data_IF_757280479841
#
_entry.id   IF_757280479841
#
_cell.length_a   1.000
_cell.length_b   1.000
_cell.length_c   1.000
_cell.angle_alpha   90.00
_cell.angle_beta   90.00
_cell.angle_gamma   90.00
#
_symmetry.space_group_name_H-M   'P 1'
#
loop_
_entity.id
_entity.type
_entity.pdbx_description
1 polymer ?
#
# COMPACT_ATOMS: atom_id res chain seq x y z
N UNK A 1 -9.99 -8.38 -14.56
CA UNK A 1 -11.18 -9.46 -13.98
C UNK A 1 -11.43 -9.45 -12.47
N UNK A 2 -11.04 -9.51 -11.43
CA UNK A 2 -12.02 -9.34 -10.55
C UNK A 2 -13.04 -8.40 -10.64
N UNK A 3 -12.54 -7.32 -10.75
CA UNK A 3 -14.04 -6.13 -10.91
C UNK A 3 -14.82 -6.30 -11.03
N UNK A 4 -14.67 -6.99 -13.11
CA UNK A 4 -15.70 -7.69 -13.61
C UNK A 4 -16.27 -9.02 -12.80
N UNK A 5 -15.90 -9.73 -12.62
CA UNK A 5 -16.34 -10.72 -11.94
C UNK A 5 -17.25 -10.11 -10.83
N UNK A 6 -16.98 -9.40 -10.11
CA UNK A 6 -18.04 -8.60 -9.01
C UNK A 6 -19.12 -8.19 -9.52
N UNK A 7 -19.14 -7.37 -10.32
CA UNK A 7 -20.12 -6.63 -11.17
C UNK A 7 -21.32 -8.10 -11.74
N UNK A 8 -20.55 -8.32 -12.38
CA UNK A 8 -21.58 -9.70 -13.10
C UNK A 8 -21.89 -11.02 -11.99
N UNK A 9 -21.67 -10.95 -10.72
CA UNK A 9 -21.94 -11.74 -9.62
C UNK A 9 -22.75 -10.71 -8.77
N UNK A 10 -22.67 -9.27 -8.30
CA UNK A 10 -23.25 -8.38 -8.83
C UNK A 10 -25.12 -7.96 -9.24
N UNK A 11 -24.94 -8.05 -10.07
CA UNK A 11 -26.39 -8.45 -11.37
C UNK A 11 -26.71 -9.48 -10.94
N UNK A 12 -26.33 -10.82 -11.39
CA UNK A 12 -26.90 -12.18 -11.27
C UNK A 12 -27.24 -12.10 -10.19
N UNK A 13 -27.28 -12.07 -8.77
CA UNK A 13 -27.60 -12.13 -7.71
C UNK A 13 -28.96 -10.99 -7.71
N UNK A 14 -29.04 -9.84 -8.43
CA UNK A 14 -30.17 -9.46 -8.11
C UNK A 14 -31.25 -9.14 -9.02
N UNK A 15 -31.17 -10.23 -10.21
CA UNK A 15 -32.02 -10.57 -10.52
C UNK A 15 -32.35 -12.09 -11.43
N UNK A 16 -31.82 -12.93 -10.52
CA UNK A 16 -31.88 -13.75 -10.84
C UNK A 16 -31.04 -14.90 -11.35
N UNK A 17 -30.22 -13.94 -11.84
CA UNK A 17 -29.70 -14.52 -13.18
C UNK A 17 -29.13 -15.89 -13.56
N UNK A 18 -29.49 -16.71 -14.13
CA UNK A 18 -29.16 -18.12 -13.85
C UNK A 18 -27.72 -18.48 -14.59
N UNK A 19 -26.99 -19.65 -13.31
CA UNK A 19 -25.84 -19.93 -13.39
C UNK A 19 -25.30 -19.85 -14.43
N UNK A 20 -26.24 -20.80 -15.55
CA UNK A 20 -25.45 -21.40 -16.55
C UNK A 20 -25.09 -20.43 -17.84
N UNK A 21 -26.09 -19.22 -17.43
CA UNK A 21 -25.67 -18.31 -19.04
C UNK A 21 -24.86 -16.95 -18.42
N UNK A 22 -24.60 -17.23 -16.96
CA UNK A 22 -23.14 -16.42 -16.44
C UNK A 22 -22.23 -17.22 -16.90
N UNK A 23 -22.06 -18.19 -16.28
CA UNK A 23 -21.10 -19.09 -17.07
C UNK A 23 -20.46 -18.92 -18.31
N UNK A 24 -21.34 -18.60 -19.44
CA UNK A 24 -21.30 -19.24 -20.67
C UNK A 24 -21.01 -17.43 -20.74
N UNK A 25 -21.39 -16.51 -20.56
CA UNK A 25 -21.29 -14.92 -20.31
C UNK A 25 -19.30 -14.61 -19.87
N UNK A 26 -19.27 -15.27 -19.11
CA UNK A 26 -18.22 -15.22 -18.11
C UNK A 26 -17.02 -15.58 -19.14
N UNK A 27 -17.31 -16.49 -19.25
CA UNK A 27 -16.46 -17.66 -20.88
C UNK A 27 -16.26 -16.69 -22.01
N UNK A 28 -17.04 -15.87 -22.39
CA UNK A 28 -16.59 -15.12 -23.43
C UNK A 28 -16.04 -13.75 -22.99
N UNK A 29 -16.39 -13.32 -21.99
CA UNK A 29 -15.55 -12.28 -21.46
C UNK A 29 -14.15 -12.50 -21.09
N UNK A 30 -13.74 -13.66 -20.75
CA UNK A 30 -12.36 -14.12 -20.67
C UNK A 30 -11.47 -14.16 -22.03
N UNK A 31 -12.70 -14.64 -22.89
CA UNK A 31 -11.83 -15.02 -24.19
C UNK A 31 -11.70 -13.31 -25.09
N UNK A 32 -12.96 -12.61 -24.94
CA UNK A 32 -12.83 -11.13 -25.58
C UNK A 32 -11.69 -10.52 -24.91
N UNK A 33 -11.42 -10.50 -23.23
CA UNK A 33 -10.13 -9.64 -22.91
C UNK A 33 -9.23 -10.12 -23.06
N UNK A 34 -8.87 -11.44 -23.41
CA UNK A 34 -7.30 -12.17 -23.82
C UNK A 34 -7.07 -12.03 -24.84
N UNK A 35 -8.10 -11.94 -26.07
CA UNK A 35 -8.02 -11.53 -27.74
C UNK A 35 -7.53 -9.91 -27.55
N UNK A 36 -8.07 -8.82 -26.61
CA UNK A 36 -8.25 -7.52 -26.83
C UNK A 36 -6.57 -7.30 -26.58
N UNK A 37 -6.07 -8.52 -25.66
CA UNK A 37 -4.52 -7.61 -25.34
C UNK A 37 -3.36 -8.04 -26.04
N UNK A 38 -4.03 -9.33 -27.17
CA UNK A 38 -2.84 -9.58 -27.98
C UNK A 38 -2.14 -8.57 -28.79
N UNK A 39 -2.51 -7.41 -28.94
CA UNK A 39 -2.53 -6.11 -29.80
C UNK A 39 -0.80 -5.74 -28.87
N UNK A 40 -1.47 -5.62 -27.69
CA UNK A 40 -0.62 -4.90 -26.44
C UNK A 40 0.68 -5.93 -26.47
N UNK A 41 0.57 -7.42 -26.04
CA UNK A 41 1.42 -8.20 -26.03
C UNK A 41 2.39 -8.59 -27.52
N UNK A 42 1.85 -8.25 -28.37
CA UNK A 42 2.58 -7.69 -29.79
C UNK A 42 3.21 -6.79 -29.55
N UNK A 43 2.97 -6.03 -29.27
CA UNK A 43 4.20 -4.55 -29.05
C UNK A 43 4.92 -5.04 -27.66
N UNK A 44 5.08 -5.42 -27.00
CA UNK A 44 5.90 -5.80 -25.88
C UNK A 44 7.18 -6.60 -26.49
N UNK A 45 6.38 -8.03 -27.18
CA UNK A 45 7.09 -8.70 -27.77
C UNK A 45 8.25 -7.71 -28.63
N UNK A 46 7.83 -7.58 -29.74
CA UNK A 46 8.70 -6.59 -30.32
C UNK A 46 9.64 -5.77 -29.96
N UNK A 47 9.46 -5.07 -29.07
CA UNK A 47 9.93 -3.83 -28.25
C UNK A 47 10.48 -4.57 -27.42
N UNK A 48 10.42 -5.24 -26.22
CA UNK A 48 11.26 -6.35 -25.55
C UNK A 48 12.63 -6.79 -26.15
N UNK A 49 12.32 -7.55 -27.51
CA UNK A 49 13.07 -8.43 -28.03
C UNK A 49 14.28 -6.93 -28.43
N UNK A 50 13.54 -5.92 -29.06
CA UNK A 50 14.58 -4.89 -29.93
C UNK A 50 15.24 -4.47 -28.52
N UNK A 51 15.34 -4.33 -27.80
CA UNK A 51 15.89 -3.36 -26.44
C UNK A 51 16.56 -4.56 -25.81
N UNK A 52 16.80 -5.67 -25.81
CA UNK A 52 17.56 -7.02 -24.83
C UNK A 52 18.57 -7.29 -25.98
N UNK A 53 18.36 -7.01 -26.98
CA UNK A 53 19.89 -7.29 -27.64
C UNK A 53 20.73 -5.70 -27.92
N UNK A 54 20.35 -5.17 -27.74
CA UNK A 54 21.47 -3.47 -27.32
C UNK A 54 21.70 -3.71 -26.35
N UNK A 55 23.13 -3.08 -26.60
CA UNK A 55 24.13 -2.78 -25.48
C UNK A 55 24.37 -1.59 -25.26
N UNK A 56 23.63 -0.38 -25.89
CA UNK A 56 23.51 0.67 -25.31
C UNK A 56 22.13 1.27 -25.40
N UNK A 57 21.25 1.74 -24.66
CA UNK A 57 19.68 1.92 -24.99
C UNK A 57 19.92 3.53 -23.84
N UNK A 58 18.80 4.43 -25.23
CA UNK A 58 18.90 5.95 -25.32
C UNK A 58 17.77 6.01 -24.33
N UNK A 59 18.29 6.84 -22.95
CA UNK A 59 16.65 6.51 -22.17
C UNK A 59 15.76 7.05 -22.67
N UNK A 60 15.77 8.42 -23.64
CA UNK A 60 14.30 8.91 -23.86
C UNK A 60 13.99 8.08 -24.74
N UNK A 61 14.46 7.36 -25.59
CA UNK A 61 13.72 6.67 -26.84
C UNK A 61 13.14 5.47 -26.00
N UNK A 62 13.89 5.02 -25.00
CA UNK A 62 13.05 3.71 -24.14
C UNK A 62 11.77 4.23 -23.19
N UNK A 63 11.90 5.59 -22.72
CA UNK A 63 10.91 6.16 -22.38
C UNK A 63 9.54 6.39 -23.33
N UNK A 64 9.85 7.22 -24.31
CA UNK A 64 8.58 7.08 -25.18
C UNK A 64 8.63 5.58 -26.10
N UNK A 65 8.54 4.49 -25.84
CA UNK A 65 8.31 3.13 -25.96
C UNK A 65 7.63 2.66 -24.96
N UNK A 66 8.03 3.05 -23.99
CA UNK A 66 7.69 2.08 -22.49
C UNK A 66 6.37 3.46 -22.36
N UNK A 67 5.85 4.50 -22.52
CA UNK A 67 4.77 5.92 -22.63
C UNK A 67 3.74 5.11 -22.97
N UNK A 68 4.26 4.74 -24.08
CA UNK A 68 2.97 4.19 -25.40
C UNK A 68 2.56 2.81 -24.77
N UNK A 69 3.20 1.84 -24.63
CA UNK A 69 2.73 0.71 -24.21
C UNK A 69 2.26 0.74 -22.65
N UNK A 70 2.11 1.88 -21.92
CA UNK A 70 1.79 1.94 -20.50
C UNK A 70 0.17 2.60 -21.05
N UNK A 71 0.20 3.76 -22.06
CA UNK A 71 -1.04 4.15 -23.10
C UNK A 71 -2.24 2.40 -23.52
N UNK A 72 -1.12 2.11 -23.95
CA UNK A 72 -2.14 0.72 -24.63
C UNK A 72 -2.93 -0.06 -23.28
N UNK A 73 -1.80 -0.16 -22.79
CA UNK A 73 -2.55 -1.34 -21.51
C UNK A 73 -3.32 -0.33 -20.99
N UNK A 74 -3.30 0.74 -20.50
CA UNK A 74 -4.45 1.76 -20.21
C UNK A 74 -6.01 1.83 -20.65
N UNK A 75 -5.39 1.94 -21.98
CA UNK A 75 -6.60 1.85 -23.32
C UNK A 75 -7.60 1.16 -23.14
N UNK A 76 -6.47 -0.35 -23.43
CA UNK A 76 -7.40 -1.73 -23.52
C UNK A 76 -8.06 -1.92 -22.05
N UNK A 77 -7.13 -1.58 -21.03
CA UNK A 77 -8.03 -2.41 -19.45
C UNK A 77 -9.57 -1.20 -19.55
N UNK A 78 -9.74 -0.06 -19.86
CA UNK A 78 -10.74 0.72 -19.81
C UNK A 78 -11.67 0.94 -20.65
N UNK A 79 -11.51 0.45 -21.80
CA UNK A 79 -12.34 -0.52 -23.43
C UNK A 79 -12.94 -1.58 -22.69
N UNK A 80 -11.98 -2.36 -21.87
CA UNK A 80 -12.90 -3.96 -22.36
C UNK A 80 -13.59 -3.62 -20.70
N UNK A 81 -13.15 -2.80 -19.48
CA UNK A 81 -14.21 -2.53 -18.18
C UNK A 81 -15.54 -2.00 -18.71
N UNK A 82 -15.73 -0.90 -19.77
CA UNK A 82 -16.70 -0.58 -20.39
C UNK A 82 -17.20 -1.49 -21.01
N UNK A 83 -16.73 -1.84 -21.92
CA UNK A 83 -17.59 -2.94 -22.84
C UNK A 83 -18.46 -4.10 -22.31
N UNK A 84 -17.90 -4.86 -21.17
CA UNK A 84 -18.09 -5.47 -21.07
C UNK A 84 -19.15 -5.00 -19.33
N UNK A 85 -19.21 -4.46 -18.73
CA UNK A 85 -20.13 -3.93 -17.82
C UNK A 85 -21.74 -3.86 -18.53
N UNK A 86 -21.47 -3.18 -20.31
CA UNK A 86 -22.62 -2.57 -20.52
C UNK A 86 -23.18 -4.38 -21.13
N UNK A 87 -21.91 -5.09 -21.74
CA UNK A 87 -22.40 -6.84 -22.16
C UNK A 87 -23.30 -6.80 -20.99
N UNK A 88 -22.48 -7.04 -19.81
CA UNK A 88 -23.35 -7.99 -18.53
C UNK A 88 -24.51 -7.06 -18.23
N UNK A 89 -25.01 -5.52 -18.40
CA UNK A 89 -26.10 -4.95 -18.74
C UNK A 89 -27.17 -5.36 -19.18
N UNK A 90 -26.59 -5.64 -20.88
CA UNK A 90 -27.78 -5.72 -21.47
C UNK A 90 -28.20 -7.28 -21.67
N UNK A 91 -27.34 -8.16 -21.39
CA UNK A 91 -27.67 -10.00 -20.99
C UNK A 91 -28.61 -9.93 -20.15
N UNK A 92 -28.39 -8.92 -18.84
CA UNK A 92 -29.62 -8.83 -17.81
C UNK A 92 -31.07 -8.54 -18.42
N UNK A 93 -31.12 -7.43 -19.00
CA UNK A 93 -31.97 -6.82 -19.86
C UNK A 93 -33.09 -7.63 -20.50
N UNK A 94 -32.31 -8.65 -21.48
CA UNK A 94 -32.78 -9.58 -21.89
C UNK A 94 -33.21 -10.80 -21.76
N UNK A 95 -32.24 -11.20 -20.40
CA UNK A 95 -33.01 -12.49 -20.04
C UNK A 95 -34.34 -11.90 -18.92
N UNK A 96 -34.53 -10.51 -18.75
CA UNK A 96 -35.81 -10.38 -18.03
C UNK A 96 -36.90 -9.78 -18.91
N UNK A 97 -36.46 -9.47 -20.15
CA UNK A 97 -37.45 -9.74 -20.93
C UNK A 97 -37.93 -11.05 -22.04
N UNK A 98 -37.00 -12.03 -21.87
CA UNK A 98 -37.63 -13.27 -22.15
C UNK A 98 -37.98 -13.64 -20.51
N UNK A 99 -37.58 -13.70 -19.69
CA UNK A 99 -38.74 -14.14 -18.82
C UNK A 99 -39.80 -13.96 -18.76
N UNK A 100 -40.00 -12.65 -18.49
CA UNK A 100 -41.70 -11.39 -18.58
C UNK A 100 -42.27 -12.10 -19.87
N UNK A 101 -41.68 -12.49 -21.14
CA UNK A 101 -42.22 -13.12 -22.45
C UNK A 101 -43.07 -14.58 -21.80
N UNK A 102 -42.52 -15.42 -21.30
CA UNK A 102 -42.30 -17.04 -21.22
C UNK A 102 -43.48 -16.98 -20.30
N UNK A 103 -43.38 -15.80 -19.00
CA UNK A 103 -44.23 -15.93 -18.09
C UNK A 103 -45.62 -15.81 -18.56
N UNK A 104 -45.91 -14.41 -19.51
CA UNK A 104 -46.80 -14.00 -20.55
C UNK A 104 -47.56 -15.34 -21.04
N UNK A 105 -46.56 -16.14 -22.00
CA UNK A 105 -47.46 -17.29 -22.37
C UNK A 105 -47.79 -18.07 -22.02
N UNK A 106 -47.35 -18.52 -20.66
CA UNK A 106 -47.64 -19.42 -19.89
C UNK A 106 -49.01 -19.25 -19.42
N UNK A 107 -49.80 -17.71 -19.37
CA UNK A 107 -50.54 -17.39 -18.37
C UNK A 107 -51.49 -18.07 -19.93
N UNK A 108 -50.89 -17.53 -20.75
CA UNK A 108 -52.31 -17.51 -21.91
C UNK A 108 -52.38 -19.13 -22.24
N UNK A 109 -51.71 -19.79 -22.66
CA UNK A 109 -51.44 -21.16 -22.46
C UNK A 109 -52.64 -21.82 -21.72
N UNK A 110 -52.05 -21.37 -20.67
CA UNK A 110 -53.09 -21.77 -19.13
C UNK A 110 -54.44 -21.36 -19.47
N UNK A 111 -54.55 -19.90 -19.75
CA UNK A 111 -56.14 -19.71 -20.12
C UNK A 111 -56.67 -20.51 -20.85
N UNK A 112 -56.11 -20.85 -21.79
CA UNK A 112 -56.53 -21.38 -23.26
C UNK A 112 -57.17 -22.84 -22.98
N UNK A 113 -56.31 -23.52 -22.29
CA UNK A 113 -56.60 -25.12 -21.72
C UNK A 113 -57.49 -24.98 -20.84
N UNK A 114 -57.93 -23.85 -19.99
CA UNK A 114 -59.16 -23.70 -18.91
C UNK A 114 -60.26 -23.63 -19.70
N UNK A 115 -60.11 -22.64 -20.98
CA UNK A 115 -61.44 -21.95 -21.72
C UNK A 115 -61.69 -23.23 -22.57
N UNK A 116 -60.76 -24.34 -23.10
CA UNK A 116 -61.20 -25.52 -23.72
C UNK A 116 -61.54 -26.49 -23.20
N UNK A 117 -61.17 -26.86 -21.29
CA UNK A 117 -61.69 -27.54 -20.49
C UNK A 117 -62.88 -27.36 -20.13
N UNK A 118 -63.15 -25.71 -20.46
CA UNK A 118 -64.74 -25.19 -19.74
C UNK A 118 -65.63 -25.58 -20.95
N UNK A 119 -65.44 -25.08 -22.09
CA UNK A 119 -66.13 -25.41 -23.03
C UNK A 119 -66.50 -26.78 -23.43
N UNK A 120 -65.77 -27.51 -23.42
CA UNK A 120 -65.32 -29.19 -23.24
C UNK A 120 -66.51 -29.88 -22.19
N UNK A 121 -66.67 -29.25 -20.91
CA UNK A 121 -67.36 -29.20 -19.87
C UNK A 121 -69.06 -28.74 -19.86
N UNK A 122 -68.82 -27.29 -20.78
CA UNK A 122 -70.19 -26.79 -21.10
C UNK A 122 -70.95 -27.50 -22.40
N UNK A 123 -70.17 -28.15 -23.20
CA UNK A 123 -70.49 -28.94 -24.43
C UNK A 123 -71.03 -30.70 -23.31
N UNK A 124 -70.00 -31.06 -22.89
CA UNK A 124 -71.26 -32.07 -21.77
C UNK A 124 -71.86 -31.68 -21.11
N UNK A 125 -72.27 -30.05 -20.42
CA UNK A 125 -73.25 -29.86 -19.96
C UNK A 125 -74.61 -30.06 -21.01
N UNK A 126 -73.99 -28.69 -21.89
CA UNK A 126 -75.26 -29.10 -22.84
C UNK A 126 -75.94 -30.23 -23.69
N UNK A 127 -75.12 -31.36 -23.81
CA UNK A 127 -75.35 -32.74 -24.23
C UNK A 127 -75.97 -33.26 -22.80
N UNK A 128 -76.41 -32.75 -21.61
CA UNK A 128 -76.77 -33.44 -20.18
C UNK A 128 -78.20 -32.44 -20.23
N UNK A 129 -77.61 -31.00 -20.73
CA UNK A 129 -79.03 -30.25 -20.31
C UNK A 129 -79.83 -29.59 -21.27
N UNK A 130 -79.87 -31.09 -22.84
CA UNK A 130 -80.97 -30.61 -23.39
C UNK A 130 -82.01 -31.44 -23.16
N UNK A 131 -81.91 -32.24 -21.79
CA UNK A 131 -82.78 -32.45 -20.66
C UNK A 131 -82.94 -31.55 -19.52
N UNK A 132 -83.83 -30.80 -19.38
CA UNK A 132 -84.26 -29.85 -18.54
C UNK A 132 -84.01 -28.36 -18.46
N UNK A 133 -85.08 -27.32 -19.09
CA UNK A 133 -84.72 -26.57 -19.13
C UNK A 133 -85.19 -25.18 -18.70
N UNK A 134 -84.09 -24.04 -19.28
CA UNK A 134 -84.99 -22.66 -19.08
C UNK A 134 -84.90 -21.92 -17.54
N UNK A 135 -83.94 -21.13 -16.96
CA UNK A 135 -84.84 -20.13 -16.33
C UNK A 135 -83.28 -19.24 -15.92
N UNK A 136 -83.27 -18.03 -16.24
CA UNK A 136 -82.35 -16.71 -15.79
C UNK A 136 -82.06 -16.63 -14.41
N UNK A 137 -80.97 -15.96 -13.71
CA UNK A 137 -80.59 -14.95 -12.96
C UNK A 137 -80.08 -14.03 -13.44
N UNK A 138 -80.34 -12.92 -12.56
CA UNK A 138 -80.33 -11.72 -11.36
C UNK A 138 -78.50 -11.50 -11.51
N UNK A 139 -78.22 -10.33 -11.31
CA UNK A 139 -77.75 -9.22 -10.69
C UNK A 139 -75.85 -9.23 -10.35
N UNK A 140 -75.33 -7.86 -10.54
CA UNK A 140 -74.78 -6.95 -9.62
C UNK A 140 -73.48 -7.97 -8.67
N UNK A 141 -72.60 -7.16 -8.08
CA UNK A 141 -71.86 -5.81 -8.62
C UNK A 141 -70.71 -5.82 -6.80
N UNK A 142 -69.58 -4.64 -7.11
CA UNK A 142 -68.62 -4.45 -6.10
C UNK A 142 -68.18 -4.73 -5.57
N UNK A 143 -66.52 -4.11 -4.74
CA UNK A 143 -66.71 -3.06 -4.95
C UNK A 143 -64.79 -2.32 -4.68
N UNK A 144 -64.37 -0.86 -4.86
CA UNK A 144 -63.56 0.26 -4.07
C UNK A 144 -62.41 -0.10 -3.04
N UNK A 145 -61.30 0.85 -3.26
CA UNK A 145 -60.64 2.06 -2.94
C UNK A 145 -59.13 1.87 -2.79
N UNK A 146 -58.25 2.65 -3.33
CA UNK A 146 -57.88 4.18 -3.52
C UNK A 146 -57.04 4.59 -1.96
N UNK A 147 -55.56 5.38 -2.58
CA UNK A 147 -54.61 6.09 -1.67
C UNK A 147 -53.68 5.61 -1.11
N UNK A 148 -52.14 6.85 -1.09
CA UNK A 148 -51.76 7.86 -1.50
C UNK A 148 -50.92 7.84 -0.15
N UNK A 149 -49.54 8.54 -0.55
CA UNK A 149 -48.68 9.63 0.17
C UNK A 149 -47.62 9.02 1.21
N UNK A 150 -46.24 9.47 1.19
CA UNK A 150 -45.55 10.30 2.08
C UNK A 150 -44.34 10.27 1.98
N UNK A 151 -43.32 11.62 1.95
CA UNK A 151 -42.37 12.17 1.39
C UNK A 151 -41.27 12.54 3.20
N UNK A 152 -40.07 12.10 2.45
CA UNK A 152 -38.85 13.01 3.38
C UNK A 152 -37.76 12.06 4.65
N UNK A 153 -36.69 12.35 4.17
CA UNK A 153 -34.97 11.97 4.64
C UNK A 153 -34.63 11.45 5.88
N UNK A 154 -33.09 10.60 6.01
CA UNK A 154 -32.59 11.30 6.53
C UNK A 154 -31.08 10.05 5.76
N UNK A 155 -29.74 11.13 6.75
CA UNK A 155 -28.60 10.36 5.94
C UNK A 155 -27.57 9.59 6.96
N UNK A 156 -26.94 9.24 6.32
CA UNK A 156 -25.08 9.33 6.74
C UNK A 156 -24.23 8.09 6.67
N UNK A 157 -23.35 8.07 6.29
CA UNK A 157 -22.08 6.94 6.61
C UNK A 157 -21.33 5.98 5.65
N UNK A 158 -20.42 6.80 4.78
CA UNK A 158 -19.50 5.73 4.33
C UNK A 158 -18.29 6.18 4.69
N UNK A 159 -17.69 5.15 4.94
CA UNK A 159 -16.44 5.15 6.26
C UNK A 159 -15.41 4.54 4.44
N UNK A 160 -13.73 5.05 4.46
CA UNK A 160 -12.45 4.68 4.49
C UNK A 160 -11.97 3.67 3.39
N UNK A 161 -11.13 4.70 2.46
CA UNK A 161 -10.29 4.40 1.61
C UNK A 161 -9.01 5.06 2.10
N UNK A 162 -8.61 4.07 2.30
CA UNK A 162 -6.83 4.90 2.24
C UNK A 162 -5.65 4.85 1.24
N UNK A 163 -5.99 5.92 1.12
CA UNK A 163 -4.31 6.34 1.00
C UNK A 163 -3.31 5.42 0.22
N UNK A 164 -3.13 5.82 -1.19
CA UNK A 164 -1.64 6.11 -1.83
C UNK A 164 -1.84 6.99 -3.54
N UNK A 165 -2.21 7.59 -3.36
CA UNK A 165 -1.91 8.73 -4.48
C UNK A 165 -1.75 10.14 -3.91
N UNK A 166 -1.07 11.36 -4.67
CA UNK A 166 -1.40 12.39 -4.46
C UNK A 166 -0.47 13.01 -3.50
N UNK A 167 0.74 13.30 -3.56
CA UNK A 167 1.73 14.50 -3.15
C UNK A 167 2.68 15.24 -4.57
N UNK A 168 2.17 15.38 -5.72
CA UNK A 168 2.81 16.05 -6.70
C UNK A 168 1.58 17.12 -7.48
N UNK A 169 1.25 17.76 -6.54
CA UNK A 169 0.02 19.24 -7.16
C UNK A 169 -0.54 20.62 -6.83
N UNK A 170 1.11 20.51 -5.71
CA UNK A 170 0.66 22.01 -4.80
C UNK A 170 1.56 22.92 -4.78
N UNK A 171 2.46 23.29 -5.58
CA UNK A 171 3.40 23.95 -5.84
C UNK A 171 3.60 25.00 -7.05
N UNK A 172 2.51 25.34 -7.80
CA UNK A 172 2.13 26.25 -9.29
C UNK A 172 1.31 27.27 -8.48
N UNK A 173 1.73 28.39 -7.94
CA UNK A 173 0.86 29.59 -7.79
C UNK A 173 1.56 30.39 -6.82
N UNK A 174 2.39 31.15 -7.04
CA UNK A 174 2.89 32.29 -6.35
C UNK A 174 4.16 33.28 -6.69
N UNK A 175 4.02 33.95 -7.01
CA UNK A 175 5.32 35.14 -6.73
C UNK A 175 6.41 35.10 -7.55
N UNK A 176 6.64 35.99 -8.44
CA UNK A 176 8.02 36.58 -9.27
C UNK A 176 8.93 36.92 -8.19
N UNK A 177 9.58 36.39 -7.43
CA UNK A 177 10.78 36.40 -6.42
C UNK A 177 11.69 35.43 -6.65
N UNK A 178 13.00 35.44 -7.20
CA UNK A 178 13.78 34.48 -7.72
C UNK A 178 13.90 33.54 -6.41
N UNK A 179 13.45 32.59 -6.49
CA UNK A 179 12.80 30.64 -5.96
C UNK A 179 14.43 31.06 -4.60
N UNK A 180 13.63 30.78 -3.28
CA UNK A 180 14.72 30.43 -1.93
C UNK A 180 15.36 29.36 -2.82
N UNK A 181 16.80 29.12 -2.68
CA UNK A 181 17.57 27.80 -3.25
C UNK A 181 16.66 26.65 -2.22
N UNK A 182 15.98 26.42 -2.97
CA UNK A 182 15.24 24.55 -2.87
C UNK A 182 16.63 23.75 -2.19
N UNK A 183 16.82 24.00 -1.29
CA UNK A 183 17.46 22.31 -0.12
C UNK A 183 18.03 21.33 -1.17
N UNK A 184 18.91 20.71 -1.39
CA UNK A 184 18.38 19.09 -2.11
C UNK A 184 17.81 18.12 -1.27
N UNK A 185 16.68 17.62 -1.82
CA UNK A 185 16.38 16.38 -0.21
C UNK A 185 17.93 15.54 0.58
N UNK A 186 18.81 15.43 0.32
CA UNK A 186 19.32 14.98 1.21
C UNK A 186 19.98 16.46 1.83
N UNK A 187 19.96 17.47 1.91
CA UNK A 187 20.22 18.65 2.72
C UNK A 187 18.92 18.79 4.09
N UNK A 188 17.99 18.37 3.58
CA UNK A 188 16.80 18.64 4.34
C UNK A 188 16.54 17.60 4.98
N UNK A 189 17.38 16.01 5.02
CA UNK A 189 17.47 15.15 5.83
C UNK A 189 18.16 15.41 6.95
N UNK A 190 19.47 15.60 6.33
CA UNK A 190 20.24 15.77 7.52
C UNK A 190 20.10 17.39 8.28
N UNK A 191 19.58 18.53 7.83
CA UNK A 191 19.29 19.58 8.59
C UNK A 191 18.40 19.36 9.76
N UNK A 192 16.53 17.91 9.27
CA UNK A 192 16.72 17.70 10.54
C UNK A 192 17.32 16.66 11.57
N UNK A 193 17.86 16.07 11.56
CA UNK A 193 18.53 15.10 12.44
C UNK A 193 19.76 15.55 12.71
N UNK A 194 19.85 16.66 12.39
CA UNK A 194 21.75 17.26 12.49
C UNK A 194 21.57 18.66 12.46
N UNK A 195 20.69 19.32 13.46
CA UNK A 195 20.39 21.09 12.89
C UNK A 195 21.38 21.66 13.62
N UNK A 196 21.75 22.92 12.40
CA UNK A 196 23.74 23.72 12.61
C UNK A 196 22.94 24.26 14.44
N UNK A 197 21.99 24.75 14.73
CA UNK A 197 21.93 25.23 16.17
C UNK A 197 22.53 24.72 17.06
N UNK A 198 22.85 23.22 16.74
CA UNK A 198 23.60 21.96 18.16
C UNK A 198 25.29 22.47 17.67
N UNK A 199 25.34 23.14 16.80
CA UNK A 199 26.80 23.56 16.34
C UNK A 199 27.18 25.19 17.50
N UNK A 200 26.32 25.50 18.12
CA UNK A 200 26.28 26.89 18.72
C UNK A 200 26.31 26.88 20.72
N UNK A 201 25.53 25.72 20.65
CA UNK A 201 25.20 24.98 22.79
C UNK A 201 25.65 23.81 22.30
N UNK A 202 25.70 22.79 21.83
CA UNK A 202 26.08 21.39 22.51
C UNK A 202 27.54 20.98 22.84
N UNK A 203 27.95 19.74 23.15
CA UNK A 203 28.85 19.41 23.66
C UNK A 203 30.13 19.45 22.50
N UNK A 204 31.10 19.53 23.20
CA UNK A 204 32.69 19.58 21.63
C UNK A 204 32.15 18.40 20.79
N UNK A 205 32.00 16.96 21.58
CA UNK A 205 31.61 15.62 20.46
C UNK A 205 30.83 15.83 19.28
N UNK A 206 29.58 16.44 20.16
CA UNK A 206 28.41 16.57 19.36
C UNK A 206 28.57 17.62 18.52
N UNK A 207 29.22 18.93 18.70
CA UNK A 207 29.67 19.90 17.37
C UNK A 207 30.58 19.10 16.38
N UNK A 208 31.39 17.74 16.75
CA UNK A 208 32.50 17.63 15.86
C UNK A 208 31.76 16.27 14.94
N UNK A 209 30.70 15.71 15.41
CA UNK A 209 29.91 14.73 14.93
C UNK A 209 28.88 15.10 13.90
N UNK A 210 27.92 16.80 14.08
CA UNK A 210 27.26 17.28 13.41
C UNK A 210 28.27 17.98 12.40
N UNK A 211 29.63 18.41 12.28
CA UNK A 211 30.14 18.90 11.10
C UNK A 211 30.83 17.68 10.57
N UNK A 212 30.96 16.51 11.06
CA UNK A 212 31.22 15.47 10.33
C UNK A 212 30.25 14.72 9.27
N UNK A 213 28.89 14.78 9.92
CA UNK A 213 28.07 14.51 9.08
C UNK A 213 27.76 15.54 7.57
N UNK A 214 27.82 16.40 7.95
CA UNK A 214 27.60 18.11 6.90
C UNK A 214 28.48 18.20 6.07
N UNK A 215 29.75 17.74 6.20
CA UNK A 215 30.66 17.17 5.13
C UNK A 215 30.71 15.79 4.13
N UNK A 216 30.54 15.13 4.97
CA UNK A 216 30.13 13.70 4.38
C UNK A 216 28.91 13.41 3.44
N UNK A 217 27.97 15.05 3.24
CA UNK A 217 26.52 14.93 2.53
C UNK A 217 27.35 15.83 1.65
N UNK A 218 28.28 17.27 1.89
CA UNK A 218 28.61 17.75 1.06
C UNK A 218 29.63 17.24 0.23
N UNK A 219 30.66 16.45 0.33
CA UNK A 219 31.18 15.33 -0.44
C UNK A 219 30.44 14.02 -1.31
N UNK A 220 29.28 13.63 -0.69
CA UNK A 220 28.35 12.79 -1.23
C UNK A 220 27.83 13.74 -2.93
N UNK A 221 27.22 15.07 -2.61
CA UNK A 221 27.00 15.98 -3.52
C UNK A 221 27.43 16.14 -4.37
N UNK A 222 28.67 16.61 -4.21
CA UNK A 222 29.92 16.92 -5.39
C UNK A 222 30.10 16.13 -5.98
N UNK A 223 30.05 14.52 -5.40
CA UNK A 223 30.66 13.42 -6.16
C UNK A 223 29.04 12.94 -7.20
N UNK A 224 28.19 13.34 -6.63
CA UNK A 224 27.09 13.04 -7.71
C UNK A 224 27.01 14.33 -9.04
N UNK A 225 26.83 15.52 -8.46
CA UNK A 225 27.16 16.30 -9.84
C UNK A 225 28.25 16.46 -10.53
N UNK A 226 29.53 15.57 -10.18
CA UNK A 226 30.39 14.96 -11.04
C UNK A 226 30.04 13.76 -11.86
N UNK A 227 29.32 12.70 -11.41
CA UNK A 227 29.37 11.34 -12.19
C UNK A 227 27.87 11.96 -13.01
N UNK A 228 26.73 12.40 -12.46
CA UNK A 228 25.87 13.44 -13.13
C UNK A 228 26.47 13.87 -14.92
N UNK A 229 27.16 14.13 -14.79
CA UNK A 229 27.81 14.53 -16.37
C UNK A 229 28.63 13.93 -17.44
N UNK A 230 29.46 12.57 -17.13
CA UNK A 230 29.97 11.61 -17.36
C UNK A 230 29.12 10.32 -17.52
N UNK A 231 29.77 9.06 -18.70
CA UNK A 231 29.54 8.28 -18.90
C UNK A 231 30.46 7.66 -17.77
N UNK A 232 30.05 6.42 -16.66
CA UNK A 232 30.61 5.73 -15.86
C UNK A 232 30.80 4.34 -16.02
N UNK A 233 31.19 3.71 -15.39
CA UNK A 233 31.52 1.88 -15.43
C UNK A 233 30.77 1.53 -14.07
N UNK A 234 29.83 0.61 -14.26
CA UNK A 234 29.34 0.14 -13.34
C UNK A 234 30.18 0.14 -11.66
N UNK A 235 30.92 -0.15 -11.52
CA UNK A 235 32.14 -0.33 -10.11
C UNK A 235 31.62 1.31 -9.41
N UNK A 236 31.97 1.95 -10.53
CA UNK A 236 31.83 3.53 -9.66
C UNK A 236 30.61 3.72 -9.19
N UNK A 237 29.70 3.82 -9.98
CA UNK A 237 28.12 4.05 -9.71
C UNK A 237 27.63 2.98 -8.52
N UNK A 238 27.79 1.73 -8.31
CA UNK A 238 27.75 0.72 -7.40
C UNK A 238 28.02 1.23 -6.20
N UNK A 239 29.70 1.63 -6.69
CA UNK A 239 30.26 2.50 -5.29
C UNK A 239 30.00 3.31 -4.47
N UNK A 240 28.98 4.67 -5.46
CA UNK A 240 28.25 5.83 -5.33
C UNK A 240 26.94 5.39 -4.52
N UNK A 241 26.38 4.43 -4.95
CA UNK A 241 25.21 4.00 -4.37
C UNK A 241 25.25 3.52 -2.87
N UNK A 242 26.08 2.35 -2.78
CA UNK A 242 26.64 2.22 -1.34
C UNK A 242 26.76 3.02 -0.58
N UNK A 243 27.68 4.24 -1.00
CA UNK A 243 28.00 5.51 0.37
C UNK A 243 26.87 6.45 0.63
N UNK A 244 25.74 6.67 -0.61
CA UNK A 244 24.70 6.96 0.12
C UNK A 244 23.73 5.75 0.84
N UNK A 245 23.76 4.76 0.68
CA UNK A 245 22.82 3.57 1.77
C UNK A 245 23.66 3.65 2.62
N UNK A 246 25.03 4.06 2.97
CA UNK A 246 25.52 4.04 4.35
C UNK A 246 25.63 5.07 4.78
N UNK A 247 25.17 6.20 4.06
CA UNK A 247 24.98 7.72 5.17
C UNK A 247 24.04 7.75 5.36
N UNK A 248 22.60 7.19 4.65
CA UNK A 248 21.32 7.04 4.87
C UNK A 248 21.11 6.01 6.08
N UNK A 249 22.26 5.38 6.50
CA UNK A 249 21.86 4.23 7.81
C UNK A 249 22.06 4.71 8.70
N UNK A 250 23.17 5.83 8.99
CA UNK A 250 23.84 6.76 9.73
C UNK A 250 22.73 7.71 10.37
N UNK A 251 21.64 8.33 9.40
CA UNK A 251 20.35 9.02 9.68
C UNK A 251 19.46 8.09 10.59
N UNK A 252 19.25 7.00 9.56
CA UNK A 252 17.83 5.74 10.69
C UNK A 252 18.15 5.50 11.64
N UNK A 253 19.83 5.51 12.18
CA UNK A 253 20.41 4.98 13.59
C UNK A 253 20.12 6.23 14.42
N UNK A 254 20.34 7.75 14.03
CA UNK A 254 20.03 9.31 14.76
C UNK A 254 18.84 8.99 15.07
N UNK A 255 17.69 8.46 13.86
CA UNK A 255 16.18 8.67 14.12
C UNK A 255 15.59 7.61 15.34
N UNK A 256 15.97 6.14 15.07
CA UNK A 256 15.94 5.07 16.01
C UNK A 256 16.23 5.93 17.47
N UNK A 257 17.72 6.08 17.34
CA UNK A 257 18.13 7.18 18.99
C UNK A 257 17.22 8.03 19.61
N UNK A 258 16.64 9.07 18.51
CA UNK A 258 15.95 10.19 19.34
C UNK A 258 14.50 9.51 19.87
N UNK A 259 14.03 8.36 19.14
CA UNK A 259 12.73 7.73 19.39
C UNK A 259 12.91 6.94 20.92
N UNK A 260 13.82 6.32 20.95
CA UNK A 260 14.43 5.60 22.03
C UNK A 260 14.80 6.27 23.16
N UNK A 261 15.32 7.27 22.91
CA UNK A 261 15.32 8.87 24.40
C UNK A 261 14.08 9.15 24.77
N UNK A 262 12.78 9.19 23.74
CA UNK A 262 11.34 9.69 24.09
C UNK A 262 11.02 8.98 24.82
N UNK A 263 10.61 7.80 24.11
CA UNK A 263 10.48 6.33 24.71
C UNK A 263 10.89 6.13 26.44
N UNK A 264 12.51 6.38 26.81
CA UNK A 264 12.92 6.67 27.94
C UNK A 264 12.28 7.46 28.55
N UNK A 265 12.29 8.83 28.30
CA UNK A 265 11.70 10.13 28.79
C UNK A 265 9.92 10.08 28.74
N UNK A 266 9.51 9.53 28.31
CA UNK A 266 7.92 8.91 28.63
C UNK A 266 7.94 7.84 29.28
N UNK A 267 8.75 6.89 29.73
CA UNK A 267 8.70 5.81 30.20
C UNK A 267 8.84 6.39 32.14
N UNK A 268 9.60 7.25 31.82
CA UNK A 268 10.02 7.53 33.35
C UNK A 268 8.87 8.65 33.84
N UNK A 269 8.17 9.68 33.34
CA UNK A 269 7.19 10.28 33.42
C UNK A 269 6.13 9.53 33.49
N UNK A 270 5.67 8.59 32.82
CA UNK A 270 4.34 7.98 33.48
C UNK A 270 4.28 6.90 34.42
N UNK A 271 5.32 6.55 34.96
CA UNK A 271 5.89 5.07 35.59
C UNK A 271 5.62 3.58 35.02
N UNK A 272 5.83 3.83 33.42
CA UNK A 272 5.45 2.56 32.86
C UNK A 272 6.82 1.67 33.46
N UNK A 273 6.28 0.49 33.63
CA UNK A 273 7.22 -1.23 33.64
C UNK A 273 8.25 -1.07 32.90
N UNK A 274 9.50 -1.30 32.88
CA UNK A 274 10.41 -1.86 32.02
C UNK A 274 10.13 -2.78 31.52
N UNK A 275 9.56 -3.75 31.67
CA UNK A 275 9.04 -5.17 30.77
C UNK A 275 8.27 -4.79 29.61
N UNK A 276 7.16 -3.33 30.18
CA UNK A 276 5.98 -2.92 28.74
C UNK A 276 7.16 -1.95 27.61
N UNK A 277 7.75 -0.99 28.42
CA UNK A 277 8.80 -0.60 28.04
C UNK A 277 9.47 -1.03 27.04
N UNK A 278 10.32 -2.28 26.98
CA UNK A 278 10.75 -2.87 26.62
C UNK A 278 9.90 -3.82 25.14
N UNK A 279 9.22 -4.33 25.53
CA UNK A 279 8.27 -4.93 24.18
C UNK A 279 7.85 -3.98 23.31
N UNK A 280 7.32 -2.70 23.82
CA UNK A 280 6.59 -1.22 23.49
C UNK A 280 8.33 -0.94 22.16
N UNK A 281 9.44 -1.17 22.70
CA UNK A 281 10.60 -0.99 22.08
C UNK A 281 10.86 -1.91 20.52
N UNK A 282 10.84 -3.01 21.32
CA UNK A 282 10.78 -4.46 20.34
C UNK A 282 9.73 -3.94 18.79
N UNK A 283 8.38 -3.41 19.75
CA UNK A 283 7.46 -3.73 18.95
C UNK A 283 7.89 -2.38 17.51
N UNK A 284 8.76 -1.50 17.83
CA UNK A 284 8.56 -0.17 17.31
C UNK A 284 9.92 -0.52 16.67
N UNK A 285 10.86 -1.15 16.86
CA UNK A 285 11.88 -1.24 16.07
C UNK A 285 11.56 -2.78 14.96
N UNK A 286 10.89 -3.54 15.61
CA UNK A 286 10.50 -4.52 14.29
C UNK A 286 9.96 -4.09 13.39
N UNK A 287 8.84 -3.12 13.34
CA UNK A 287 8.34 -2.47 12.27
C UNK A 287 9.30 -1.41 11.57
N UNK A 288 9.68 -0.40 12.36
CA UNK A 288 10.56 0.53 11.13
C UNK A 288 11.62 -0.36 10.16
N UNK A 289 12.01 -1.01 10.85
CA UNK A 289 12.98 -2.25 10.34
C UNK A 289 12.73 -3.03 9.35
N UNK A 290 10.71 -3.52 9.11
CA UNK A 290 10.41 -3.75 8.13
C UNK A 290 9.77 -2.69 6.73
N UNK A 291 9.97 -1.91 7.30
CA UNK A 291 9.32 -0.71 6.42
C UNK A 291 10.97 -0.44 5.05
N UNK A 292 11.94 -0.22 6.21
CA UNK A 292 13.45 -0.02 6.00
C UNK A 292 13.87 -1.57 4.67
N UNK A 293 13.21 -2.24 5.15
CA UNK A 293 13.77 -3.57 4.31
C UNK A 293 13.14 -3.51 3.28
N UNK A 294 11.93 -2.74 3.35
CA UNK A 294 10.69 -3.05 1.82
C UNK A 294 11.57 -1.71 1.12
N UNK A 295 12.02 -0.70 1.06
CA UNK A 295 13.23 0.64 0.87
C UNK A 295 14.12 0.06 0.05
N UNK A 296 14.78 -1.21 0.86
CA UNK A 296 16.31 -1.82 0.38
C UNK A 296 15.93 -2.80 -1.05
N UNK A 297 15.32 -3.59 -0.16
CA UNK A 297 14.73 -4.33 -1.36
C UNK A 297 14.07 -3.95 -3.09
N UNK A 298 13.45 -2.75 -2.74
CA UNK A 298 13.13 -1.76 -3.73
C UNK A 298 13.99 -1.48 -4.70
N UNK A 299 15.13 -0.92 -4.24
CA UNK A 299 16.44 -0.55 -5.13
C UNK A 299 17.46 -1.50 -5.37
N UNK A 300 17.50 -2.74 -4.45
CA UNK A 300 18.33 -3.96 -4.70
C UNK A 300 18.14 -4.74 -6.44
N UNK A 301 16.74 -4.22 -6.83
CA UNK A 301 16.30 -4.68 -7.95
C UNK A 301 16.75 -4.02 -9.14
N UNK A 302 17.24 -2.73 -8.59
CA UNK A 302 17.57 -1.36 -9.23
C UNK A 302 19.03 -1.39 -9.45
N UNK A 303 19.56 -2.05 -8.49
CA UNK A 303 20.99 -2.49 -8.07
C UNK A 303 21.76 -3.45 -9.82
N UNK A 304 20.75 -4.48 -9.62
CA UNK A 304 20.67 -5.44 -10.32
C UNK A 304 20.74 -5.17 -11.64
N UNK A 305 19.79 -4.69 -12.11
CA UNK A 305 19.52 -3.65 -13.41
C UNK A 305 21.06 -3.19 -13.85
N UNK A 306 21.51 -2.27 -13.04
CA UNK A 306 23.12 -1.71 -13.36
C UNK A 306 23.88 -2.52 -13.29
N UNK A 307 24.09 -3.89 -12.01
CA UNK A 307 25.19 -4.62 -12.21
C UNK A 307 25.49 -5.04 -13.67
N UNK A 308 24.42 -5.62 -14.45
CA UNK A 308 24.53 -6.20 -15.89
C UNK A 308 24.24 -5.01 -17.33
N UNK A 309 24.35 -3.58 -16.58
CA UNK A 309 25.32 -2.47 -17.75
C UNK A 309 26.55 -2.40 -17.56
N UNK A 310 27.35 -2.52 -18.73
CA UNK A 310 28.91 -2.38 -18.76
C UNK A 310 29.48 -0.70 -18.43
N UNK A 311 28.17 0.08 -19.24
CA UNK A 311 28.12 1.17 -19.18
C UNK A 311 26.75 2.38 -18.83
N UNK A 312 27.05 3.13 -18.01
CA UNK A 312 26.27 3.95 -17.28
C UNK A 312 25.98 5.57 -17.55
N UNK A 313 24.93 5.85 -17.71
CA UNK A 313 24.39 7.25 -18.09
C UNK A 313 24.41 7.83 -16.53
N UNK A 314 25.82 8.96 -16.31
CA UNK A 314 24.90 9.30 -14.53
C UNK A 314 24.06 9.93 -14.45
N UNK A 315 23.47 10.90 -15.46
CA UNK A 315 22.18 11.43 -15.59
C UNK A 315 20.79 10.36 -14.77
N UNK A 316 21.02 9.04 -15.71
CA UNK A 316 20.04 8.55 -15.19
C UNK A 316 20.30 7.69 -14.03
N UNK A 317 21.50 7.94 -13.19
CA UNK A 317 22.10 7.03 -11.75
C UNK A 317 21.79 8.65 -11.15
N UNK A 318 21.69 9.48 -11.40
CA UNK A 318 21.57 10.87 -10.38
C UNK A 318 19.83 10.92 -10.46
N UNK A 319 19.06 10.86 -11.28
CA UNK A 319 17.63 10.67 -11.38
C UNK A 319 17.00 9.40 -10.58
N UNK A 320 17.39 8.35 -10.31
CA UNK A 320 17.26 7.52 -9.75
C UNK A 320 18.04 7.70 -8.05
N UNK A 321 18.86 8.16 -7.85
CA UNK A 321 19.07 8.72 -6.63
C UNK A 321 18.27 9.71 -6.25
N UNK A 322 17.88 11.04 -7.04
CA UNK A 322 16.65 11.66 -6.36
C UNK A 322 15.82 11.26 -6.05
N UNK A 323 14.81 9.51 -6.79
CA UNK A 323 13.76 9.04 -6.25
C UNK A 323 14.03 8.50 -5.18
N UNK A 324 15.20 8.21 -4.67
CA UNK A 324 15.09 6.46 -3.69
C UNK A 324 15.68 7.53 -2.69
N UNK A 325 16.64 8.89 -2.49
CA UNK A 325 16.20 10.01 -1.25
C UNK A 325 15.40 10.53 -0.86
N UNK A 326 14.09 10.60 -1.71
CA UNK A 326 12.77 10.69 -1.96
C UNK A 326 12.14 9.92 -1.04
N UNK A 327 12.41 8.34 -1.30
CA UNK A 327 11.74 7.55 -0.45
C UNK A 327 12.03 7.21 1.03
N UNK A 328 13.44 7.20 1.06
CA UNK A 328 14.43 7.57 2.08
C UNK A 328 13.26 8.57 3.13
N UNK A 329 13.25 9.68 2.68
CA UNK A 329 12.86 11.04 3.43
C UNK A 329 11.41 10.80 3.99
N UNK A 330 10.67 10.19 3.10
CA UNK A 330 8.98 9.83 3.33
C UNK A 330 9.04 9.22 4.83
N UNK A 331 9.77 7.66 4.29
CA UNK A 331 9.97 6.64 5.41
C UNK A 331 10.40 7.25 6.52
N UNK A 332 11.89 7.87 6.51
CA UNK A 332 12.45 8.39 7.52
C UNK A 332 11.41 9.75 8.39
N UNK A 333 10.57 10.34 8.05
CA UNK A 333 9.61 11.22 8.76
C UNK A 333 8.47 10.66 8.82
N UNK A 334 7.42 9.65 7.94
CA UNK A 334 6.41 9.22 8.33
C UNK A 334 6.61 8.12 9.62
N UNK A 335 7.49 7.33 9.65
CA UNK A 335 8.17 6.24 10.70
C UNK A 335 8.40 6.91 11.93
N UNK A 336 9.02 8.14 12.11
CA UNK A 336 9.52 8.79 13.13
C UNK A 336 8.27 9.12 13.51
N UNK A 337 7.44 10.09 12.82
CA UNK A 337 6.34 10.63 13.15
C UNK A 337 4.96 9.46 14.03
N UNK A 338 4.93 8.87 13.04
CA UNK A 338 3.81 7.81 13.54
C UNK A 338 4.06 7.13 14.57
N UNK A 339 5.91 6.84 15.22
CA UNK A 339 6.37 5.70 16.54
C UNK A 339 6.13 6.95 17.42
N UNK A 340 6.53 8.38 17.41
CA UNK A 340 6.52 9.37 18.54
C UNK A 340 4.82 9.57 18.69
N UNK A 341 4.02 9.49 17.96
CA UNK A 341 2.78 9.39 18.45
C UNK A 341 2.45 8.41 19.37
N UNK A 342 2.53 6.80 18.75
CA UNK A 342 2.18 6.10 19.39
C UNK A 342 2.84 5.60 20.43
N UNK A 343 4.10 6.51 20.34
CA UNK A 343 4.76 6.08 22.02
C UNK A 343 3.89 7.00 23.15
N UNK A 344 3.91 8.32 22.96
CA UNK A 344 3.07 9.01 23.75
C UNK A 344 1.41 8.67 24.03
N UNK A 345 0.66 7.88 23.24
CA UNK A 345 -0.51 7.30 23.58
C UNK A 345 -0.08 6.48 23.92
N UNK A 346 0.63 4.66 24.06
CA UNK A 346 0.80 4.08 24.56
C UNK A 346 1.44 4.12 25.91
N UNK A 347 2.51 5.02 25.98
CA UNK A 347 2.74 5.74 27.53
C UNK A 347 1.64 5.77 28.76
N UNK A 348 0.73 6.57 27.75
CA UNK A 348 -0.25 7.50 28.23
C UNK A 348 -1.29 6.61 28.96
N UNK A 349 -1.50 4.93 27.91
CA UNK A 349 -2.50 4.35 28.53
C UNK A 349 -2.86 3.17 29.52
N UNK A 350 -1.17 3.57 30.22
CA UNK A 350 -1.18 2.69 31.54
C UNK A 350 -1.14 3.83 32.74
N UNK A 351 -1.83 4.99 33.19
CA UNK A 351 -1.29 5.83 34.30
C UNK A 351 -1.83 4.45 34.99
N UNK A 352 -0.86 3.54 35.17
CA UNK A 352 -0.88 3.18 36.29
C UNK A 352 -1.33 3.34 37.53
N UNK A 353 -2.39 3.64 37.69
CA UNK A 353 -2.58 4.35 39.34
C UNK A 353 -1.91 3.37 40.22
N UNK A 354 -1.73 4.12 41.07
CA UNK A 354 -1.38 3.51 42.51
C UNK A 354 -2.34 2.36 42.93
N UNK A 355 -1.59 1.10 42.86
CA UNK A 355 -2.29 0.13 43.45
C UNK A 355 -2.82 -0.98 42.25
N UNK A 356 -2.03 -1.83 41.73
CA UNK A 356 -2.62 -3.48 41.57
C UNK A 356 -1.46 -4.04 41.53
N UNK A 357 -1.08 -4.63 42.79
CA UNK A 357 0.04 -5.88 42.56
C UNK A 357 -1.51 -6.68 42.28
N UNK A 358 -1.60 -7.67 41.54
CA UNK A 358 -2.48 -8.82 41.76
C UNK A 358 -1.89 -9.64 40.63
N UNK A 359 -1.40 -10.86 40.76
CA UNK A 359 -1.03 -12.14 40.46
C UNK A 359 -2.41 -12.73 39.92
N UNK A 360 -2.52 -13.70 39.37
CA UNK A 360 -3.40 -14.61 38.31
C UNK A 360 -4.53 -15.15 39.85
N UNK A 361 -5.62 -15.02 39.13
CA UNK A 361 -6.78 -16.19 39.22
C UNK A 361 -8.04 -15.97 39.15
N UNK A 362 -8.65 -17.04 38.68
CA UNK A 362 -10.15 -17.65 37.86
C UNK A 362 -11.19 -17.49 38.87
N UNK A 363 -12.04 -17.06 38.66
CA UNK A 363 -13.62 -17.16 38.79
C UNK A 363 -14.54 -16.71 39.97
N UNK A 364 -15.66 -16.11 39.75
CA UNK A 364 -16.95 -15.98 40.28
C UNK A 364 -17.27 -15.60 41.70
N UNK A 365 -18.52 -15.09 41.72
CA UNK A 365 -19.15 -14.80 42.77
C UNK A 365 -18.87 -13.83 44.00
N UNK A 366 -19.83 -12.89 44.08
CA UNK A 366 -20.40 -12.50 45.02
C UNK A 366 -20.55 -12.93 46.69
N UNK A 367 -19.88 -11.98 47.13
CA UNK A 367 -20.32 -11.69 48.59
C UNK A 367 -19.28 -10.73 49.51
N UNK A 368 -19.94 -10.22 50.53
CA UNK A 368 -19.68 -8.97 51.62
C UNK A 368 -18.94 -9.92 52.54
N UNK A 369 -17.83 -9.51 53.29
CA UNK A 369 -17.71 -9.03 54.67
C UNK A 369 -16.37 -8.50 55.09
N UNK A 370 -16.22 -7.74 56.21
CA UNK A 370 -15.09 -7.37 57.03
C UNK A 370 -14.11 -8.62 57.35
N UNK A 371 -12.80 -7.63 57.79
CA UNK A 371 -11.94 -7.80 58.96
C UNK A 371 -10.39 -8.11 58.59
N UNK A 372 -10.11 -6.65 59.17
CA UNK A 372 -8.72 -6.79 59.85
C UNK A 372 -6.92 -7.10 59.21
N UNK A 373 -6.43 -5.79 59.37
CA UNK A 373 -4.74 -6.02 59.12
C UNK A 373 -4.12 -5.76 60.82
N UNK A 374 -2.86 -6.12 60.78
CA UNK A 374 -2.05 -6.43 59.54
C UNK A 374 -1.20 -7.71 60.18
N UNK A 375 0.46 -8.37 59.64
CA UNK A 375 1.08 -9.14 60.42
C UNK A 375 2.26 -8.77 60.21
N UNK A 376 3.56 -8.52 60.45
CA UNK A 376 4.72 -8.03 60.13
C UNK A 376 5.96 -9.31 59.49
N UNK A 377 6.43 -8.83 58.59
CA UNK A 377 7.27 -10.35 58.12
C UNK A 377 8.63 -9.99 56.93
N UNK A 378 9.53 -9.59 57.31
CA UNK A 378 10.77 -9.92 57.03
C UNK A 378 11.50 -9.55 56.04
N UNK A 379 12.13 -8.43 56.06
CA UNK A 379 13.43 -8.27 55.02
C UNK A 379 14.11 -9.80 54.97
N UNK A 380 14.73 -10.00 54.34
CA UNK A 380 15.75 -9.68 53.11
C UNK A 380 15.93 -10.35 51.31
N UNK A 381 16.85 -9.90 50.66
CA UNK A 381 18.37 -10.23 50.93
C UNK A 381 18.23 -9.03 49.69
N UNK A 382 19.91 -8.52 49.98
CA UNK A 382 20.84 -7.72 48.80
C UNK A 382 21.37 -8.91 47.35
N UNK A 383 20.64 -9.05 46.84
CA UNK A 383 21.44 -9.60 45.49
C UNK A 383 22.02 -9.22 44.24
N UNK A 384 23.87 -9.57 44.50
CA UNK A 384 24.57 -9.30 43.39
C UNK A 384 24.57 -8.38 42.13
N UNK A 385 24.90 -7.43 42.33
CA UNK A 385 25.61 -6.91 40.63
C UNK A 385 25.99 -7.88 39.59
N UNK A 386 26.04 -8.58 38.67
CA UNK A 386 26.65 -8.97 37.45
C UNK A 386 27.48 -7.92 36.77
N UNK A 387 28.61 -8.72 36.21
CA UNK A 387 29.92 -8.25 36.08
C UNK A 387 29.78 -7.49 34.51
N UNK A 388 31.09 -6.24 34.79
CA UNK A 388 31.44 -5.84 33.11
C UNK A 388 32.10 -6.96 32.14
N UNK A 389 31.08 -6.87 31.19
CA UNK A 389 31.66 -7.55 29.53
C UNK A 389 32.69 -6.65 29.42
N UNK A 390 33.88 -7.74 29.09
CA UNK A 390 35.23 -7.43 28.09
C UNK A 390 35.36 -6.60 27.05
N UNK A 391 36.20 -5.48 27.22
CA UNK A 391 36.45 -5.12 26.00
C UNK A 391 37.15 -6.13 24.44
N UNK A 392 36.51 -6.40 23.40
CA UNK A 392 37.40 -7.07 22.55
C UNK A 392 38.99 -6.40 21.96
N UNK A 393 39.98 -7.29 22.06
CA UNK A 393 41.22 -6.55 21.68
C UNK A 393 41.36 -5.86 19.91
N UNK A 394 42.58 -4.96 20.30
CA UNK A 394 42.87 -4.41 18.69
C UNK A 394 43.82 -5.46 17.75
N UNK A 395 42.95 -5.12 16.59
CA UNK A 395 43.75 -5.94 15.88
C UNK A 395 44.79 -5.29 14.82
N UNK A 396 45.35 -5.71 14.58
CA UNK A 396 47.08 -5.21 13.97
C UNK A 396 47.36 -4.14 12.72
N UNK A 397 48.08 -3.42 12.61
CA UNK A 397 47.67 -2.84 11.50
C UNK A 397 48.53 -3.83 10.13
N UNK A 398 48.27 -3.63 9.01
CA UNK A 398 48.95 -4.28 7.33
C UNK A 398 50.41 -3.16 7.33
N UNK A 399 51.35 -4.40 7.27
CA UNK A 399 52.73 -3.74 6.59
C UNK A 399 53.15 -3.29 5.54
N UNK A 400 54.12 -1.97 5.24
CA UNK A 400 54.49 -1.14 4.75
C UNK A 400 55.09 -1.72 3.31
N UNK A 401 54.66 -1.81 2.32
CA UNK A 401 54.91 -2.46 0.56
C UNK A 401 55.74 -1.25 0.13
N UNK A 402 57.16 -1.77 -0.31
CA UNK A 402 57.77 -1.29 -0.77
C UNK A 402 57.63 -0.52 -2.07
N UNK A 403 58.50 0.52 -2.35
CA UNK A 403 58.19 1.25 -3.72
C UNK A 403 58.81 0.32 -5.05
N UNK A 404 58.92 0.43 -6.45
CA UNK A 404 59.62 0.53 -7.43
C UNK A 404 60.11 1.34 -7.68
N UNK A 405 61.84 0.97 -8.15
CA UNK A 405 62.22 2.01 -8.68
C UNK A 405 62.61 2.47 -9.78
N UNK A 406 62.74 3.51 -10.16
CA UNK A 406 63.36 4.64 -11.55
C UNK A 406 63.96 3.55 -12.72
N UNK A 407 63.55 3.27 -13.60
CA UNK A 407 64.05 2.51 -15.05
C UNK A 407 64.35 3.70 -16.15
N UNK A 408 64.96 4.56 -16.39
CA UNK A 408 65.24 5.11 -17.98
C UNK A 408 64.78 3.84 -19.18
N UNK A 409 64.30 4.80 -20.21
CA UNK A 409 64.84 4.77 -21.59
C UNK A 409 64.63 3.74 -22.30
N UNK A 410 64.47 4.73 -23.63
CA UNK A 410 64.28 4.77 -25.03
C UNK A 410 63.64 3.60 -25.70
N UNK A 411 62.71 4.47 -26.86
CA UNK A 411 63.15 4.15 -28.61
C UNK A 411 61.65 3.23 -29.25
N UNK A 412 61.36 4.49 -30.41
CA UNK A 412 61.18 4.06 -31.47
C UNK A 412 60.13 2.73 -31.54
N UNK A 413 58.93 3.27 -32.27
CA UNK A 413 58.77 3.32 -33.67
C UNK A 413 57.39 3.55 -33.64
#
# INVERSE_FOLDING_TARGET
>A
MEKLAFQLNKLAKKYYYPEREKALLWNRCKEGIQKSFKEVDEYYDIYSEYYMHKRVIFGVSFNRVLQRYIKMWKDVLQKNEDLWNDTFAQSVEEYKAKDKQMKKEQLESGTKVERKGKLDFQKKKKRHSMFIKKGEELICHSGRNLFTAFQTAYSFGEGQKTNFVLYERATLKAGVGAPPRELSTLSEIVQHYYPEAQLKGGSKANKREVAAIVQEMKSLEKSRSTLKRKVSGKKIIMHSFNLYTQFLTKIRKKMMNNLSDQLSQLASQNRMPEKDKKKLWEECQTAIDKEFEYVKNSYAMVGDIYAKAELILGIGYSDLLSRYLKVWKSVLYSSEKKWSEALVERTKKGKYSAGTEKSDLKSGAKGEEKGKAPDKGKAPDKGKAPDKGKTPDKGKAPDKGKAPDKGKGKGKK
#
